data_IF_484043204515
#
_entry.id   IF_484043204515
#
_cell.length_a   1.000
_cell.length_b   1.000
_cell.length_c   1.000
_cell.angle_alpha   90.00
_cell.angle_beta   90.00
_cell.angle_gamma   90.00
#
_symmetry.space_group_name_H-M   'P 1'
#
loop_
_entity.id
_entity.type
_entity.pdbx_description
1 polymer ?
#
# COMPACT_ATOMS: atom_id res chain seq x y z
N UNK A 1 -42.79 5.69 96.40
CA UNK A 1 -40.91 5.91 96.70
C UNK A 1 -40.52 6.47 95.16
N UNK A 2 -40.64 7.72 95.46
CA UNK A 2 -39.66 8.78 95.37
C UNK A 2 -38.29 8.65 94.26
N UNK A 3 -38.26 9.39 93.71
CA UNK A 3 -37.84 10.63 93.09
C UNK A 3 -36.95 10.82 91.56
N UNK A 4 -37.09 10.86 91.06
CA UNK A 4 -37.00 13.01 90.66
C UNK A 4 -35.38 12.93 90.08
N UNK A 5 -35.25 13.24 89.02
CA UNK A 5 -34.05 14.46 88.94
C UNK A 5 -34.39 15.01 87.48
N UNK A 6 -34.59 16.06 87.68
CA UNK A 6 -34.79 17.12 85.95
C UNK A 6 -33.03 17.33 85.39
N UNK A 7 -33.10 17.45 84.32
CA UNK A 7 -32.25 18.66 84.16
C UNK A 7 -31.18 18.46 82.24
N UNK A 8 -30.91 18.97 81.87
CA UNK A 8 -30.59 19.95 81.06
C UNK A 8 -30.14 20.20 79.85
N UNK A 9 -30.83 20.92 78.95
CA UNK A 9 -30.47 21.08 77.47
C UNK A 9 -29.07 21.63 77.92
N UNK A 10 -28.44 20.69 76.38
CA UNK A 10 -27.69 21.73 75.67
C UNK A 10 -27.56 21.52 74.49
N UNK A 11 -27.62 22.54 73.72
CA UNK A 11 -27.85 22.96 72.05
C UNK A 11 -26.47 22.70 71.17
N UNK A 12 -26.18 21.67 70.71
CA UNK A 12 -24.86 21.19 69.65
C UNK A 12 -24.76 21.03 68.65
N UNK A 13 -24.90 22.49 67.69
CA UNK A 13 -24.95 22.58 66.28
C UNK A 13 -23.79 21.64 65.44
N UNK A 14 -24.13 20.16 65.25
CA UNK A 14 -22.95 19.98 64.84
C UNK A 14 -23.64 20.24 63.03
N UNK A 15 -21.90 21.17 62.56
CA UNK A 15 -21.79 21.65 60.78
C UNK A 15 -21.37 20.24 60.73
N UNK A 16 -22.09 20.15 59.25
CA UNK A 16 -22.06 18.72 58.96
C UNK A 16 -21.35 19.13 57.99
N UNK A 17 -19.90 18.96 57.20
CA UNK A 17 -19.48 19.36 55.94
C UNK A 17 -19.26 18.29 54.95
N UNK A 18 -20.53 18.62 54.27
CA UNK A 18 -20.13 17.77 53.05
C UNK A 18 -19.30 18.05 51.81
N UNK A 19 -18.43 17.04 52.08
CA UNK A 19 -16.91 17.06 51.55
C UNK A 19 -17.89 16.28 49.97
N UNK A 20 -17.99 17.41 48.59
CA UNK A 20 -18.59 17.17 47.54
C UNK A 20 -17.00 16.25 46.94
N UNK A 21 -16.72 15.23 46.85
CA UNK A 21 -15.65 14.38 45.99
C UNK A 21 -15.72 14.09 44.91
N UNK A 22 -15.79 15.35 43.94
CA UNK A 22 -16.21 15.20 42.77
C UNK A 22 -14.95 14.30 41.82
N UNK A 23 -15.77 13.12 41.43
CA UNK A 23 -15.24 12.55 40.40
C UNK A 23 -14.88 12.96 38.99
N UNK A 24 -13.59 13.30 38.85
CA UNK A 24 -13.25 13.65 37.32
C UNK A 24 -13.00 12.93 36.55
N UNK A 25 -14.20 11.92 36.25
CA UNK A 25 -13.77 11.32 35.06
C UNK A 25 -13.10 11.73 34.07
N UNK A 26 -11.98 11.13 34.07
CA UNK A 26 -10.79 11.45 33.26
C UNK A 26 -11.37 10.70 31.40
N UNK A 27 -12.07 11.19 30.59
CA UNK A 27 -12.34 10.61 29.14
C UNK A 27 -11.13 10.41 28.60
N UNK A 28 -10.57 8.97 28.77
CA UNK A 28 -9.28 8.78 27.99
C UNK A 28 -9.93 8.70 26.63
N UNK A 29 -9.47 9.80 25.55
CA UNK A 29 -9.82 9.78 24.37
C UNK A 29 -8.67 9.03 23.75
N UNK A 30 -8.71 7.88 23.20
CA UNK A 30 -8.27 6.96 22.89
C UNK A 30 -7.85 7.36 21.40
N UNK A 31 -6.64 7.85 20.64
CA UNK A 31 -6.77 7.83 19.70
C UNK A 31 -7.11 7.11 18.75
N UNK A 32 -8.16 7.69 17.71
CA UNK A 32 -8.73 6.76 16.35
C UNK A 32 -7.37 6.95 15.49
N UNK A 33 -6.99 5.40 15.60
CA UNK A 33 -6.28 5.63 14.02
C UNK A 33 -6.86 5.33 13.58
N UNK A 34 -6.80 6.45 12.53
CA UNK A 34 -7.58 6.88 10.81
C UNK A 34 -6.79 5.67 9.94
N UNK A 35 -6.89 4.39 10.24
CA UNK A 35 -6.82 3.26 8.96
C UNK A 35 -6.72 4.10 8.16
N UNK A 36 -5.59 3.99 7.14
CA UNK A 36 -5.45 4.40 5.77
C UNK A 36 -6.45 4.27 4.49
N UNK A 37 -7.53 4.92 4.51
CA UNK A 37 -8.12 3.26 3.26
C UNK A 37 -7.14 3.60 2.02
N UNK A 38 -7.32 2.18 1.79
CA UNK A 38 -6.83 2.00 0.44
C UNK A 38 -7.16 1.62 -0.79
N UNK A 39 -7.43 2.53 -1.96
CA UNK A 39 -8.03 2.51 -3.15
C UNK A 39 -7.39 2.19 -4.05
N UNK A 40 -7.79 1.50 -4.86
CA UNK A 40 -7.35 0.29 -6.58
C UNK A 40 -8.23 0.65 -7.58
N UNK A 41 -7.04 1.04 -8.88
CA UNK A 41 -8.20 1.18 -10.03
C UNK A 41 -8.09 -0.15 -10.85
N UNK A 42 -9.05 -1.03 -10.55
CA UNK A 42 -8.77 -2.55 -11.39
C UNK A 42 -9.31 -2.14 -13.07
N UNK A 43 -9.69 -1.19 -13.26
CA UNK A 43 -9.95 -1.18 -14.58
C UNK A 43 -10.86 -0.12 -14.95
N UNK A 44 -10.42 -0.25 -16.35
CA UNK A 44 -11.66 1.44 -16.79
C UNK A 44 -12.90 1.08 -17.93
N UNK A 45 -14.23 0.99 -17.83
CA UNK A 45 -14.79 0.69 -19.05
C UNK A 45 -16.30 1.88 -18.73
N UNK A 46 -16.18 2.00 -20.34
CA UNK A 46 -16.60 3.42 -20.81
C UNK A 46 -16.04 4.52 -20.20
N UNK A 47 -17.13 5.12 -19.09
CA UNK A 47 -17.16 6.10 -18.67
C UNK A 47 -17.37 5.88 -17.05
N UNK A 48 -16.72 4.38 -16.35
CA UNK A 48 -17.05 4.69 -14.83
C UNK A 48 -15.22 4.00 -14.81
N UNK A 49 -14.80 4.13 -13.83
CA UNK A 49 -13.60 3.69 -13.16
C UNK A 49 -13.98 2.29 -12.23
N UNK A 50 -13.30 1.20 -12.13
CA UNK A 50 -13.96 0.17 -11.52
C UNK A 50 -13.04 0.36 -10.69
N UNK A 51 -13.14 0.76 -8.93
CA UNK A 51 -12.60 1.19 -8.35
C UNK A 51 -12.59 0.18 -7.25
N UNK A 52 -11.68 -0.36 -6.66
CA UNK A 52 -11.47 -1.23 -5.24
C UNK A 52 -11.09 -0.70 -4.50
N UNK A 53 -12.09 -0.39 -3.06
CA UNK A 53 -11.64 0.29 -1.84
C UNK A 53 -11.32 -1.06 -0.45
N UNK A 54 -10.28 -0.80 0.14
CA UNK A 54 -9.51 -1.41 0.92
C UNK A 54 -10.08 -3.12 1.02
N UNK A 55 -9.65 -3.25 -0.22
CA UNK A 55 -9.98 -4.85 -0.72
C UNK A 55 -11.24 -5.13 -1.09
N UNK A 56 -11.92 -4.39 -1.26
CA UNK A 56 -13.58 -5.08 -1.66
C UNK A 56 -14.15 -5.49 -2.98
N UNK A 57 -14.54 -6.23 -3.54
CA UNK A 57 -15.07 -6.18 -4.65
C UNK A 57 -15.05 -5.09 -5.39
N UNK A 58 -14.87 -4.96 -7.10
CA UNK A 58 -14.45 -3.92 -7.90
C UNK A 58 -15.55 -3.07 -8.13
N UNK A 59 -16.54 -2.07 -7.88
CA UNK A 59 -17.35 -0.98 -8.20
C UNK A 59 -16.89 -0.25 -9.47
N UNK A 60 -18.27 -0.28 -10.10
CA UNK A 60 -18.07 0.70 -11.07
C UNK A 60 -18.54 2.39 -10.48
N UNK A 61 -17.92 3.00 -10.57
CA UNK A 61 -17.56 4.22 -10.25
C UNK A 61 -17.67 5.43 -11.48
N UNK A 62 -18.91 5.97 -11.65
CA UNK A 62 -18.67 7.02 -13.00
C UNK A 62 -18.37 8.40 -12.45
N UNK A 63 -17.48 9.25 -13.46
CA UNK A 63 -16.77 10.82 -13.22
C UNK A 63 -17.61 11.36 -12.36
N UNK A 64 -17.80 12.29 -11.48
CA UNK A 64 -17.99 13.14 -10.31
C UNK A 64 -19.25 12.10 -9.14
N UNK A 65 -19.27 10.94 -9.17
CA UNK A 65 -19.65 10.05 -8.11
C UNK A 65 -18.71 10.00 -6.91
N UNK A 66 -18.93 9.83 -5.68
CA UNK A 66 -18.02 9.73 -4.75
C UNK A 66 -19.09 7.97 -4.33
N UNK A 67 -17.47 7.24 -3.80
CA UNK A 67 -17.82 5.97 -3.13
C UNK A 67 -16.38 5.51 -1.75
N UNK A 68 -17.29 5.46 -0.92
CA UNK A 68 -16.73 5.65 0.60
C UNK A 68 -15.56 6.47 0.36
N UNK A 69 -15.44 7.63 0.07
CA UNK A 69 -14.85 8.84 0.68
C UNK A 69 -14.01 9.14 -0.62
N UNK A 70 -14.10 8.53 -1.59
CA UNK A 70 -13.32 8.29 -3.08
C UNK A 70 -14.31 9.14 -4.13
N UNK A 71 -13.93 10.04 -4.53
CA UNK A 71 -14.52 10.74 -5.76
C UNK A 71 -13.97 10.64 -6.89
N UNK A 72 -14.65 10.64 -7.81
CA UNK A 72 -13.86 10.19 -9.54
C UNK A 72 -13.93 11.20 -10.06
N UNK A 73 -12.84 11.97 -10.52
CA UNK A 73 -12.59 13.77 -11.07
C UNK A 73 -12.69 13.35 -12.67
N UNK A 74 -11.67 12.53 -13.05
CA UNK A 74 -11.70 12.39 -14.20
C UNK A 74 -10.98 10.82 -15.16
N UNK A 75 -11.03 10.48 -16.08
CA UNK A 75 -10.68 9.24 -16.74
C UNK A 75 -10.15 9.85 -17.76
N UNK A 76 -8.80 9.60 -18.24
CA UNK A 76 -7.94 9.61 -19.09
C UNK A 76 -7.12 8.44 -19.53
N UNK A 77 -7.77 7.89 -20.95
CA UNK A 77 -7.03 6.75 -20.77
C UNK A 77 -7.11 5.54 -19.84
N UNK A 78 -5.75 4.88 -19.35
CA UNK A 78 -5.58 4.11 -18.68
C UNK A 78 -5.54 4.58 -17.01
N UNK A 79 -5.58 6.10 -17.33
CA UNK A 79 -5.41 6.83 -15.71
C UNK A 79 -6.55 7.40 -15.32
N UNK A 80 -7.12 7.37 -14.17
CA UNK A 80 -8.18 8.43 -13.55
C UNK A 80 -7.32 9.59 -12.61
N UNK A 81 -8.48 10.12 -12.46
CA UNK A 81 -7.99 11.08 -11.20
C UNK A 81 -9.14 11.22 -10.10
N UNK A 82 -8.72 10.37 -8.90
CA UNK A 82 -9.27 10.22 -7.70
C UNK A 82 -8.80 11.81 -6.75
N UNK A 83 -10.12 12.07 -5.80
CA UNK A 83 -10.18 12.75 -4.62
C UNK A 83 -9.86 12.10 -3.22
N UNK A 84 -9.30 11.97 -2.67
CA UNK A 84 -9.31 10.99 -1.55
C UNK A 84 -8.92 12.19 -0.10
N UNK A 85 -9.71 12.11 0.66
CA UNK A 85 -9.65 13.37 2.01
C UNK A 85 -9.45 14.67 1.45
N UNK A 86 -9.84 15.20 0.50
CA UNK A 86 -9.90 16.30 -0.11
C UNK A 86 -8.26 16.28 -0.69
N UNK A 87 -7.31 15.40 -1.21
CA UNK A 87 -6.37 15.24 -2.03
C UNK A 87 -6.85 14.80 -3.10
N UNK A 88 -6.07 15.59 -4.23
CA UNK A 88 -6.57 14.80 -5.42
C UNK A 88 -5.01 14.37 -5.88
N UNK A 89 -5.36 12.74 -6.10
CA UNK A 89 -4.64 11.56 -6.90
C UNK A 89 -4.74 11.09 -8.52
N UNK A 90 -3.62 10.93 -9.25
CA UNK A 90 -3.91 10.12 -9.91
C UNK A 90 -3.83 8.65 -10.23
N UNK A 91 -4.74 7.60 -10.62
CA UNK A 91 -4.15 6.28 -10.37
C UNK A 91 -4.32 6.06 -11.75
N UNK A 92 -3.71 4.39 -11.86
CA UNK A 92 -3.62 4.15 -13.56
C UNK A 92 -4.14 2.80 -12.76
N UNK A 93 -4.79 1.68 -13.73
CA UNK A 93 -4.92 0.32 -13.81
C UNK A 93 -3.71 -0.33 -13.27
N UNK A 94 -4.10 -0.95 -12.33
CA UNK A 94 -3.59 -2.13 -11.53
C UNK A 94 -2.67 -0.85 -10.49
N UNK A 95 -2.64 -0.14 -10.40
CA UNK A 95 -2.24 0.95 -9.59
C UNK A 95 -2.83 0.74 -8.10
N UNK A 96 -2.42 1.01 -6.37
CA UNK A 96 -3.32 1.43 -5.86
C UNK A 96 -3.22 2.57 -5.46
N UNK A 97 -3.70 3.49 -5.02
CA UNK A 97 -3.65 4.72 -4.59
C UNK A 97 -3.64 4.44 -2.96
N UNK A 98 -2.53 3.82 -2.14
CA UNK A 98 -2.12 3.81 -0.52
C UNK A 98 -2.64 5.36 -0.19
N UNK A 99 -3.90 5.15 0.63
CA UNK A 99 -3.98 6.47 1.52
C UNK A 99 -2.79 6.92 1.75
N UNK A 100 -2.30 8.35 1.37
CA UNK A 100 -0.66 8.13 2.29
C UNK A 100 -0.29 7.83 3.47
N UNK A 101 0.44 6.39 3.52
CA UNK A 101 1.41 6.39 4.29
C UNK A 101 2.51 6.81 3.43
N UNK A 102 2.49 8.45 4.07
CA UNK A 102 3.89 9.00 3.54
C UNK A 102 4.48 8.11 4.07
N UNK A 103 6.14 7.92 3.40
CA UNK A 103 7.03 6.60 3.25
C UNK A 103 7.93 6.64 5.17
N UNK A 104 6.50 6.16 5.50
CA UNK A 104 6.93 5.82 7.34
C UNK A 104 7.83 4.75 6.90
N UNK A 105 8.33 4.34 5.80
CA UNK A 105 9.88 2.99 5.93
C UNK A 105 9.03 1.63 6.38
N UNK A 106 7.17 1.52 5.73
CA UNK A 106 6.61 0.24 6.20
C UNK A 106 7.55 -0.59 5.42
N UNK A 107 7.68 -1.90 5.83
CA UNK A 107 8.83 -2.92 5.20
C UNK A 107 7.55 -3.46 4.28
N UNK A 108 6.58 -2.72 3.80
CA UNK A 108 5.16 -3.81 3.12
C UNK A 108 4.09 -3.07 2.19
N UNK A 109 3.99 -3.92 1.09
CA UNK A 109 3.42 -3.28 0.13
C UNK A 109 2.03 -4.05 -0.16
N UNK A 110 1.07 -3.82 -0.43
CA UNK A 110 -0.63 -4.22 -1.20
C UNK A 110 -0.31 -3.93 -2.51
N UNK A 111 -0.60 -4.64 -3.17
CA UNK A 111 -1.37 -4.85 -4.34
C UNK A 111 -2.90 -4.98 -4.69
N UNK A 112 -3.43 -4.92 -5.66
CA UNK A 112 -4.51 -5.60 -6.33
C UNK A 112 -4.38 -6.51 -7.38
N UNK A 113 -4.88 -7.13 -7.84
CA UNK A 113 -5.16 -8.43 -8.86
C UNK A 113 -5.79 -7.45 -9.39
N UNK A 114 -5.46 -7.32 -11.10
CA UNK A 114 -6.56 -7.17 -12.28
C UNK A 114 -7.46 -7.69 -12.48
N UNK A 115 -8.59 -7.48 -13.80
CA UNK A 115 -9.62 -8.31 -14.36
C UNK A 115 -9.26 -9.71 -14.61
N UNK A 116 -7.57 -9.63 -15.04
CA UNK A 116 -7.28 -11.32 -15.54
C UNK A 116 -6.01 -11.80 -14.17
N UNK A 117 -6.14 -11.21 -13.26
CA UNK A 117 -5.71 -11.65 -11.85
C UNK A 117 -3.68 -11.46 -12.01
N UNK A 118 -3.46 -10.49 -12.44
CA UNK A 118 -2.10 -9.87 -12.69
C UNK A 118 -2.11 -9.14 -11.64
N UNK A 119 -0.78 -8.45 -10.72
CA UNK A 119 -0.78 -7.66 -9.87
C UNK A 119 0.43 -6.69 -10.54
N UNK A 120 0.17 -5.68 -10.58
CA UNK A 120 1.20 -4.94 -11.47
C UNK A 120 1.36 -3.79 -9.93
N UNK A 121 2.30 -3.02 -10.19
CA UNK A 121 3.15 -2.19 -9.07
C UNK A 121 4.12 -1.13 -10.19
N UNK A 122 4.27 0.18 -9.33
CA UNK A 122 5.16 1.01 -10.26
C UNK A 122 6.04 1.07 -8.98
N UNK A 123 7.35 0.84 -9.19
CA UNK A 123 8.62 1.28 -8.62
C UNK A 123 9.56 1.89 -8.61
N UNK A 124 10.59 1.86 -8.31
CA UNK A 124 11.84 2.69 -9.35
C UNK A 124 13.46 1.94 -9.31
N UNK A 125 13.80 1.67 -10.18
CA UNK A 125 14.86 1.07 -10.41
C UNK A 125 16.47 2.10 -10.63
N UNK A 126 17.29 1.89 -9.97
CA UNK A 126 18.22 3.55 -9.67
C UNK A 126 17.97 4.97 -9.63
N UNK A 127 16.55 4.90 -9.06
CA UNK A 127 15.79 6.38 -9.09
C UNK A 127 15.15 6.35 -10.41
N UNK A 128 15.20 5.48 -11.22
CA UNK A 128 14.30 5.58 -12.84
C UNK A 128 12.95 4.94 -12.52
N UNK A 129 11.59 5.31 -12.44
CA UNK A 129 10.36 4.75 -12.16
C UNK A 129 10.45 3.81 -13.29
N UNK A 130 9.90 2.43 -12.66
CA UNK A 130 9.70 1.60 -13.82
C UNK A 130 7.98 0.85 -13.47
N UNK A 131 7.78 0.33 -13.84
CA UNK A 131 6.15 -0.47 -14.25
C UNK A 131 6.61 -2.01 -14.08
N UNK A 132 6.05 -2.57 -12.94
CA UNK A 132 6.26 -4.16 -12.83
C UNK A 132 5.25 -4.67 -12.95
N UNK A 133 5.03 -6.11 -13.50
CA UNK A 133 4.23 -7.33 -12.89
C UNK A 133 4.76 -8.20 -12.18
N UNK A 134 3.95 -8.74 -11.25
CA UNK A 134 4.52 -9.73 -10.09
C UNK A 134 4.80 -10.79 -10.79
N UNK A 135 5.83 -11.30 -10.94
CA UNK A 135 6.01 -12.91 -11.72
C UNK A 135 6.93 -14.11 -11.18
N UNK A 136 6.36 -14.94 -10.28
CA UNK A 136 6.91 -16.08 -9.28
C UNK A 136 7.53 -16.93 -10.40
N UNK A 137 6.97 -16.90 -11.96
CA UNK A 137 7.99 -17.68 -12.68
C UNK A 137 9.47 -17.46 -13.25
N UNK A 138 9.72 -16.03 -13.12
CA UNK A 138 10.48 -15.46 -13.76
C UNK A 138 11.70 -15.46 -11.91
N UNK A 139 12.69 -15.95 -12.87
CA UNK A 139 13.83 -16.09 -11.82
C UNK A 139 14.62 -14.86 -11.04
N UNK A 140 14.28 -13.85 -12.04
CA UNK A 140 15.31 -12.69 -11.60
C UNK A 140 14.58 -11.02 -12.12
N UNK A 141 14.24 -10.58 -11.95
CA UNK A 141 13.54 -9.17 -12.44
C UNK A 141 14.18 -9.13 -13.84
N UNK A 142 13.05 -9.24 -14.53
CA UNK A 142 13.58 -8.21 -15.93
C UNK A 142 13.31 -7.78 -16.26
N UNK A 143 13.99 -6.95 -17.41
CA UNK A 143 13.83 -5.84 -17.93
C UNK A 143 13.76 -6.11 -19.37
N UNK A 144 13.20 -4.97 -20.23
CA UNK A 144 13.57 -4.88 -21.91
C UNK A 144 14.31 -3.64 -22.02
N UNK A 145 15.18 -3.68 -23.20
CA UNK A 145 15.95 -2.73 -23.57
C UNK A 145 15.77 -1.27 -22.93
N UNK A 146 14.28 -0.86 -23.71
CA UNK A 146 14.11 0.34 -22.96
C UNK A 146 14.24 0.77 -21.62
N UNK A 147 13.67 0.05 -20.82
CA UNK A 147 13.43 0.17 -19.75
C UNK A 147 14.88 0.09 -18.90
N UNK A 148 16.28 -0.50 -19.79
CA UNK A 148 17.27 -0.60 -19.22
C UNK A 148 18.32 0.60 -19.62
N UNK A 149 18.01 1.12 -20.90
CA UNK A 149 17.98 2.30 -21.15
C UNK A 149 18.11 3.24 -19.83
N UNK A 150 16.70 3.54 -20.20
CA UNK A 150 16.02 4.50 -19.19
C UNK A 150 16.65 5.02 -17.58
N UNK A 151 16.98 3.48 -16.85
CA UNK A 151 17.90 3.42 -15.89
C UNK A 151 19.02 3.43 -16.21
N UNK A 152 19.74 3.68 -16.99
CA UNK A 152 21.01 3.91 -17.36
C UNK A 152 21.78 2.78 -16.95
N UNK A 153 21.68 1.65 -17.57
CA UNK A 153 22.73 0.81 -17.39
C UNK A 153 23.67 0.63 -17.81
N UNK A 154 24.92 0.02 -17.88
CA UNK A 154 25.89 -0.09 -18.86
C UNK A 154 25.82 -1.61 -18.90
N UNK A 155 25.15 -2.47 -19.96
CA UNK A 155 25.08 -3.13 -20.38
C UNK A 155 26.23 -4.77 -20.77
N UNK A 156 27.96 -3.50 -21.18
CA UNK A 156 28.93 -4.30 -21.07
C UNK A 156 29.50 -5.09 -20.05
N UNK A 157 28.87 -4.27 -18.82
CA UNK A 157 29.35 -4.40 -17.40
C UNK A 157 28.85 -5.91 -16.84
N UNK A 158 27.48 -6.46 -17.56
CA UNK A 158 27.14 -7.35 -17.56
C UNK A 158 27.54 -8.71 -17.71
N UNK A 159 27.28 -9.65 -17.17
CA UNK A 159 27.34 -11.21 -17.96
C UNK A 159 26.19 -11.78 -18.78
N UNK A 160 26.79 -12.31 -19.75
CA UNK A 160 26.14 -13.23 -20.82
C UNK A 160 25.87 -14.61 -19.89
N UNK A 161 24.29 -14.87 -20.50
CA UNK A 161 23.87 -15.70 -19.40
C UNK A 161 22.76 -16.16 -20.82
N UNK A 162 21.58 -17.64 -20.39
CA UNK A 162 20.81 -17.81 -21.24
C UNK A 162 19.61 -17.76 -20.02
N UNK A 163 18.43 -17.72 -20.61
CA UNK A 163 16.90 -17.82 -19.64
C UNK A 163 16.32 -18.65 -20.72
N UNK A 164 14.68 -19.35 -20.37
CA UNK A 164 14.48 -20.12 -20.53
C UNK A 164 13.18 -19.67 -20.58
N UNK A 165 12.45 -18.86 -21.70
CA UNK A 165 10.86 -18.17 -21.89
C UNK A 165 9.64 -19.05 -22.35
N UNK A 166 8.44 -18.68 -21.94
CA UNK A 166 7.85 -19.03 -23.18
C UNK A 166 7.98 -19.29 -24.33
N UNK A 167 8.93 -19.08 -24.92
CA UNK A 167 9.16 -18.61 -26.54
C UNK A 167 10.70 -19.01 -26.76
N UNK A 168 11.01 -20.12 -25.53
CA UNK A 168 12.32 -20.78 -25.59
C UNK A 168 13.41 -20.34 -25.14
N UNK A 169 14.69 -20.73 -25.32
CA UNK A 169 15.99 -20.09 -24.59
C UNK A 169 16.14 -19.11 -25.01
N UNK A 170 16.75 -17.80 -24.64
CA UNK A 170 16.83 -16.59 -24.79
C UNK A 170 18.47 -16.07 -24.34
N UNK A 171 19.11 -15.37 -24.82
CA UNK A 171 20.48 -14.90 -24.61
C UNK A 171 20.51 -13.60 -24.20
N UNK A 172 20.63 -13.68 -22.94
CA UNK A 172 20.06 -12.45 -21.91
C UNK A 172 21.72 -11.86 -21.25
N UNK A 173 21.55 -10.49 -20.65
CA UNK A 173 23.05 -10.09 -19.83
C UNK A 173 22.04 -9.84 -18.58
N UNK A 174 22.76 -10.76 -17.80
CA UNK A 174 22.86 -10.70 -16.13
C UNK A 174 23.39 -9.13 -16.10
N UNK A 175 22.63 -8.85 -14.33
CA UNK A 175 22.75 -7.54 -14.50
C UNK A 175 22.84 -6.82 -12.87
N UNK A 176 23.67 -6.65 -11.67
CA UNK A 176 22.60 -6.10 -10.32
C UNK A 176 22.27 -4.52 -10.70
N UNK A 177 21.44 -5.00 -10.20
CA UNK A 177 20.62 -3.11 -9.58
C UNK A 177 21.01 -2.92 -8.55
N UNK A 178 21.34 -1.64 -8.73
CA UNK A 178 22.00 -1.20 -7.14
C UNK A 178 20.40 -0.77 -6.16
N UNK A 179 19.66 -0.53 -6.40
CA UNK A 179 18.31 -0.32 -5.42
C UNK A 179 17.29 -0.26 -7.04
N UNK A 180 16.26 -1.34 -6.06
CA UNK A 180 14.97 -1.30 -6.38
C UNK A 180 13.94 -1.19 -5.16
N UNK A 181 13.11 -0.30 -5.44
CA UNK A 181 12.31 0.19 -4.53
C UNK A 181 10.70 0.02 -4.86
N UNK A 182 10.02 -0.55 -4.47
CA UNK A 182 8.50 -0.82 -4.67
C UNK A 182 7.49 -0.44 -3.39
N UNK A 183 6.94 0.70 -3.02
CA UNK A 183 5.99 1.12 -2.37
C UNK A 183 7.50 1.99 -1.02
N UNK A 184 7.12 1.09 0.37
CA UNK A 184 8.39 1.27 0.98
C UNK A 184 9.14 0.67 1.12
N UNK A 185 8.81 -0.68 0.37
CA UNK A 185 10.45 -1.71 0.40
C UNK A 185 11.32 -1.36 -0.50
N UNK A 186 12.70 -1.43 -0.16
CA UNK A 186 13.58 -0.76 -0.76
C UNK A 186 14.95 -1.85 -0.89
N UNK A 187 15.41 -2.49 -1.82
CA UNK A 187 16.42 -3.23 -1.67
C UNK A 187 17.07 -3.04 -2.01
N UNK A 188 18.46 -3.75 -1.88
CA UNK A 188 20.45 -3.36 -2.90
C UNK A 188 20.56 -4.73 -3.34
N UNK A 189 21.28 -4.35 -4.58
CA UNK A 189 22.27 -5.37 -5.33
C UNK A 189 21.19 -6.69 -5.67
N UNK A 190 19.90 -6.68 -6.03
CA UNK A 190 19.10 -6.82 -6.63
C UNK A 190 19.68 -7.40 -8.60
N UNK A 191 19.98 -8.76 -8.59
CA UNK A 191 19.86 -9.51 -9.82
C UNK A 191 18.81 -9.00 -10.97
N UNK A 192 19.09 -8.88 -12.05
CA UNK A 192 18.47 -8.72 -12.97
C UNK A 192 18.90 -9.45 -14.21
N UNK A 193 17.82 -9.57 -15.19
CA UNK A 193 18.15 -10.31 -16.70
C UNK A 193 17.92 -8.63 -17.82
N UNK A 194 18.47 -8.52 -18.68
CA UNK A 194 18.00 -7.54 -19.93
C UNK A 194 17.99 -8.66 -20.88
N UNK A 195 16.83 -8.30 -21.27
CA UNK A 195 16.26 -9.21 -22.71
C UNK A 195 16.60 -8.79 -23.88
N UNK A 196 16.71 -8.69 -25.12
CA UNK A 196 17.07 -8.71 -26.22
C UNK A 196 16.16 -8.16 -26.65
N UNK A 197 14.80 -8.70 -26.50
CA UNK A 197 13.44 -8.28 -26.75
C UNK A 197 12.74 -6.85 -26.02
N UNK A 198 11.82 -6.28 -26.36
CA UNK A 198 11.07 -5.12 -25.79
C UNK A 198 9.44 -6.01 -24.96
N UNK A 199 9.57 -5.46 -23.99
CA UNK A 199 9.16 -5.71 -22.97
C UNK A 199 7.89 -4.52 -22.74
N UNK A 200 6.72 -4.79 -22.46
CA UNK A 200 5.36 -4.06 -22.55
C UNK A 200 5.45 -3.57 -21.17
N UNK A 201 6.16 -4.38 -20.17
CA UNK A 201 5.84 -4.18 -18.81
C UNK A 201 7.49 -4.82 -18.14
N UNK A 202 7.97 -4.44 -17.22
CA UNK A 202 8.93 -5.18 -16.96
C UNK A 202 8.59 -6.48 -15.63
N UNK A 203 8.85 -7.73 -15.62
CA UNK A 203 9.12 -8.73 -14.79
C UNK A 203 9.83 -8.28 -13.12
N UNK A 204 8.75 -8.36 -11.79
CA UNK A 204 9.32 -8.48 -10.51
C UNK A 204 9.52 -10.15 -10.26
N UNK A 205 10.51 -10.85 -10.61
CA UNK A 205 10.84 -11.88 -10.62
C UNK A 205 11.15 -12.09 -8.89
N UNK A 206 11.96 -13.35 -9.11
CA UNK A 206 12.05 -13.91 -7.39
C UNK A 206 13.39 -14.05 -7.01
N UNK A 207 14.35 -13.01 -7.51
CA UNK A 207 15.51 -12.62 -7.02
C UNK A 207 14.96 -11.17 -6.31
N UNK A 208 13.85 -10.55 -6.30
CA UNK A 208 13.55 -9.54 -5.62
C UNK A 208 12.21 -10.21 -4.66
N UNK A 209 11.46 -11.03 -4.84
CA UNK A 209 10.31 -11.82 -4.20
C UNK A 209 10.55 -12.74 -3.56
N UNK A 210 11.91 -13.63 -2.95
CA UNK A 210 12.42 -14.15 -2.41
C UNK A 210 12.84 -13.88 -1.29
N UNK A 211 13.14 -11.95 -0.89
CA UNK A 211 13.33 -11.54 0.19
C UNK A 211 11.95 -11.15 1.24
N UNK A 212 11.07 -11.36 0.49
CA UNK A 212 9.69 -10.76 0.69
C UNK A 212 8.88 -12.03 1.46
N UNK A 213 7.73 -12.03 2.34
CA UNK A 213 6.98 -12.79 3.04
C UNK A 213 5.71 -12.57 1.71
N UNK A 214 5.22 -13.10 1.07
CA UNK A 214 4.05 -13.13 0.33
C UNK A 214 2.67 -13.41 0.86
N UNK A 215 1.73 -12.76 0.98
CA UNK A 215 0.44 -13.57 1.03
C UNK A 215 -0.79 -13.10 0.73
N UNK A 216 -0.89 -13.88 -0.51
CA UNK A 216 -2.25 -13.64 -1.58
C UNK A 216 -3.48 -13.99 -0.17
N UNK A 217 -4.60 -13.17 -0.55
CA UNK A 217 -6.25 -12.98 0.11
C UNK A 217 -7.03 -12.62 -1.23
N UNK A 218 -7.66 -13.46 -1.71
CA UNK A 218 -8.44 -13.41 -3.46
C UNK A 218 -7.83 -12.53 -4.34
N UNK A 219 -8.02 -10.81 -4.35
CA UNK A 219 -7.48 -10.07 -4.90
C UNK A 219 -6.49 -9.51 -4.53
N UNK A 220 -5.76 -10.27 -3.13
CA UNK A 220 -5.22 -8.58 -2.64
C UNK A 220 -4.03 -9.23 -2.84
N UNK A 221 -2.64 -9.18 -2.84
CA UNK A 221 -1.58 -9.33 -2.36
C UNK A 221 -0.49 -8.29 -1.06
N UNK A 222 0.06 -8.77 -0.17
CA UNK A 222 0.56 -8.67 0.63
C UNK A 222 1.98 -9.01 0.10
N UNK A 223 3.06 -8.45 -0.01
CA UNK A 223 4.62 -8.33 0.13
C UNK A 223 4.85 -7.97 1.50
N UNK A 224 5.72 -8.42 2.08
CA UNK A 224 6.31 -7.94 3.61
C UNK A 224 7.69 -7.92 3.74
N UNK A 225 8.54 -7.39 3.95
CA UNK A 225 10.34 -7.50 3.60
C UNK A 225 10.58 -8.57 4.50
N UNK A 226 10.95 -9.47 4.70
CA UNK A 226 11.80 -10.31 5.58
C UNK A 226 12.77 -10.06 6.04
N UNK A 227 13.78 -9.28 6.30
CA UNK A 227 14.81 -9.03 6.77
C UNK A 227 15.41 -7.27 6.04
#
# INVERSE_FOLDING_TARGET
>A
MATGFMAMLTSGKARVHSTLLGLMATAFLAPYSAAAQEVGLAGIMGSKAMLMINGAEPQAVPVGQVLDGVKVLSINGDQIMVEIGGKKRPLRVGQHAVGVANGDGSDKVIMTADVQGHFYTTGTVNGTSVRFVVDTGATSIALGPTDARRIGLDLRQGQRGMTSTANGQVVVTRIPLDTVKIGGITLHNVEAVVLPAEMPVALLGMSFLNRMEMQRDGSTMTLKKRF
#
